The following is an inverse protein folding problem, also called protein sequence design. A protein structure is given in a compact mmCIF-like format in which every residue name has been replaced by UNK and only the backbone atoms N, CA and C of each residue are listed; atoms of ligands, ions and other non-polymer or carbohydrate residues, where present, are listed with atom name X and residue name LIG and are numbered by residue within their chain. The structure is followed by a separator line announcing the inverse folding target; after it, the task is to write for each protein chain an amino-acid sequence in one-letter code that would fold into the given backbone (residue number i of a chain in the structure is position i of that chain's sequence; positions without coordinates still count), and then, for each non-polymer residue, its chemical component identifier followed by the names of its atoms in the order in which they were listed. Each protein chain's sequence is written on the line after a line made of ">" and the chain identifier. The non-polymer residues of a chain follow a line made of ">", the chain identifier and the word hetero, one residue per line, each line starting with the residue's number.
data_IF_548853406847
#
_entry.id   IF_548853406847
#
_cell.length_a   1.000
_cell.length_b   1.000
_cell.length_c   1.000
_cell.angle_alpha   90.00
_cell.angle_beta   90.00
_cell.angle_gamma   90.00
#
_symmetry.space_group_name_H-M   'P 1'
#
loop_
_entity.id
_entity.type
_entity.pdbx_description
1 polymer ?
#
# COMPACT_ATOMS: atom_id res chain seq x y z
N UNK A 1 -3.67 -11.94 2.04
CA UNK A 1 -4.25 -9.99 2.23
C UNK A 1 -5.00 -10.54 3.47
N UNK A 2 -4.97 -9.48 4.60
CA UNK A 2 -5.68 -9.66 5.71
C UNK A 2 -7.39 -9.01 5.12
N UNK A 3 -8.66 -9.36 6.07
CA UNK A 3 -9.46 -8.99 6.17
C UNK A 3 -10.11 -7.28 5.74
N UNK A 4 -9.15 -6.67 7.14
CA UNK A 4 -9.29 -5.36 7.21
C UNK A 4 -8.35 -4.66 6.24
N UNK A 5 -7.68 -4.84 5.73
CA UNK A 5 -7.39 -4.07 4.22
C UNK A 5 -7.90 -4.11 2.69
N UNK A 6 -8.34 -5.57 2.91
CA UNK A 6 -9.20 -5.88 1.71
C UNK A 6 -10.14 -5.06 1.47
N UNK A 7 -10.95 -4.31 2.53
CA UNK A 7 -12.20 -3.86 2.66
C UNK A 7 -12.19 -1.99 2.41
N UNK A 8 -10.87 -1.60 2.27
CA UNK A 8 -10.55 -0.58 2.51
C UNK A 8 -9.56 -0.16 0.88
N UNK A 9 -9.09 -1.16 0.78
CA UNK A 9 -8.11 -1.13 -0.59
C UNK A 9 -8.84 -0.48 -1.54
N UNK A 10 -10.37 -0.65 -1.94
CA UNK A 10 -10.75 -0.59 -3.19
C UNK A 10 -11.23 0.97 -3.28
N UNK A 11 -10.98 1.73 -2.10
CA UNK A 11 -11.62 3.06 -1.76
C UNK A 11 -10.22 4.29 -1.99
N UNK A 12 -9.16 2.83 -2.34
CA UNK A 12 -7.87 4.18 -2.37
C UNK A 12 -7.75 4.38 -4.06
N UNK A 13 -6.90 5.47 -4.81
CA UNK A 13 -7.01 5.70 -5.57
C UNK A 13 -6.12 4.59 -6.26
N UNK A 14 -6.44 4.15 -8.10
CA UNK A 14 -6.17 3.08 -8.48
C UNK A 14 -4.53 2.55 -8.55
N UNK A 15 -3.58 3.65 -9.15
CA UNK A 15 -2.26 3.91 -8.73
C UNK A 15 -2.12 3.27 -7.60
N UNK A 16 -2.04 4.00 -6.43
CA UNK A 16 -2.09 3.63 -5.30
C UNK A 16 -2.23 2.23 -4.38
N UNK A 17 -3.41 1.80 -4.89
CA UNK A 17 -3.79 0.19 -4.90
C UNK A 17 -3.02 -0.58 -5.67
N UNK A 18 -2.33 -0.26 -6.79
CA UNK A 18 -1.48 -1.03 -7.47
C UNK A 18 -0.05 -0.90 -6.75
N UNK A 19 0.52 0.28 -6.45
CA UNK A 19 1.59 -0.16 -5.50
C UNK A 19 1.62 -0.29 -4.36
N UNK A 20 0.51 -0.47 -3.15
CA UNK A 20 0.80 -1.10 -2.14
C UNK A 20 -0.13 -2.56 -1.95
N UNK A 21 -0.84 -3.00 -3.24
CA UNK A 21 -0.57 -4.41 -3.23
C UNK A 21 0.24 -5.35 -2.65
N UNK A 22 1.44 -5.22 -3.27
CA UNK A 22 2.31 -6.24 -3.53
C UNK A 22 2.87 -6.30 -1.99
N UNK A 23 2.76 -4.86 -1.37
CA UNK A 23 3.01 -4.73 0.24
C UNK A 23 1.92 -5.82 1.05
N UNK A 24 1.34 -5.17 0.92
CA UNK A 24 -0.21 -6.05 1.62
C UNK A 24 -0.31 -7.66 1.19
N UNK A 25 -0.05 -8.20 0.38
CA UNK A 25 0.69 -9.41 -0.13
C UNK A 25 0.90 -10.37 0.65
N UNK A 26 1.97 -9.42 1.87
CA UNK A 26 2.70 -10.17 3.20
C UNK A 26 1.53 -10.72 3.43
N UNK A 27 1.52 -12.43 4.47
CA UNK A 27 0.61 -12.40 5.62
C UNK A 27 0.84 -11.79 6.83
N UNK A 28 2.49 -11.61 7.12
CA UNK A 28 2.54 -10.95 7.92
C UNK A 28 3.29 -9.61 8.03
N UNK A 29 2.83 -9.01 7.12
CA UNK A 29 2.89 -7.63 7.21
C UNK A 29 2.22 -6.96 8.78
N UNK A 30 3.27 -6.37 9.13
CA UNK A 30 3.33 -5.70 10.40
C UNK A 30 2.18 -4.56 10.59
N UNK A 31 1.76 -4.32 9.63
CA UNK A 31 1.05 -2.72 9.54
C UNK A 31 1.91 -1.35 9.54
N UNK A 32 2.86 -1.96 9.18
CA UNK A 32 3.94 -0.78 9.24
C UNK A 32 4.36 -0.74 7.94
N UNK A 33 5.22 0.41 7.26
CA UNK A 33 5.55 0.80 6.06
C UNK A 33 7.08 1.62 6.58
N UNK A 34 7.87 0.74 5.83
CA UNK A 34 9.36 1.16 5.87
C UNK A 34 9.62 2.63 5.13
N UNK A 35 10.87 3.50 5.13
CA UNK A 35 11.19 4.57 4.54
C UNK A 35 11.09 4.51 2.61
N UNK A 36 11.54 3.27 2.54
CA UNK A 36 12.00 2.68 1.26
C UNK A 36 10.36 2.59 -0.12
N UNK A 37 9.74 2.21 1.40
CA UNK A 37 8.66 1.60 0.95
C UNK A 37 7.57 3.03 0.50
N UNK A 38 7.55 3.64 1.82
CA UNK A 38 6.87 5.02 1.68
C UNK A 38 7.20 6.00 0.20
N UNK A 39 8.89 5.88 0.45
CA UNK A 39 9.12 6.28 -1.31
C UNK A 39 8.57 5.88 -2.80
N UNK A 40 8.90 4.85 -2.83
CA UNK A 40 8.20 3.79 -3.74
C UNK A 40 6.84 4.05 -4.04
N UNK A 41 5.86 4.30 -2.61
CA UNK A 41 4.69 4.52 -3.16
C UNK A 41 4.34 6.12 -3.47
N UNK A 42 5.09 6.83 -2.96
CA UNK A 42 5.32 8.00 -3.23
C UNK A 42 5.48 8.29 -4.96
N UNK A 43 6.52 7.69 -5.04
CA UNK A 43 7.04 7.78 -6.92
C UNK A 43 5.98 7.04 -8.06
N UNK A 44 5.58 6.52 -7.12
CA UNK A 44 4.25 5.46 -7.96
C UNK A 44 2.61 6.28 -8.23
N UNK A 45 2.79 7.36 -6.89
CA UNK A 45 1.38 7.62 -7.28
C UNK A 45 1.71 8.99 -7.40
N UNK A 46 2.41 9.80 -7.32
CA UNK A 46 3.11 11.10 -6.76
C UNK A 46 2.22 12.31 -5.89
N UNK A 47 2.02 11.14 -5.13
CA UNK A 47 1.40 12.14 -3.41
C UNK A 47 2.74 11.98 -3.10
N UNK A 48 2.56 13.75 -2.49
CA UNK A 48 3.45 14.71 -1.76
C UNK A 48 3.04 13.63 0.09
N UNK A 49 3.74 14.05 1.04
CA UNK A 49 4.08 13.28 1.87
C UNK A 49 2.57 13.81 3.36
#
# INVERSE_FOLDING_TARGET
>A
MHPRFQAVLPQLAADLQAAIAPMLADPHFPALLNADQVAALQSATGLDE
#
